data_IF_736566278792
#
_entry.id   IF_736566278792
#
_cell.length_a   1.000
_cell.length_b   1.000
_cell.length_c   1.000
_cell.angle_alpha   90.00
_cell.angle_beta   90.00
_cell.angle_gamma   90.00
#
_symmetry.space_group_name_H-M   'P 1'
#
loop_
_entity.id
_entity.type
_entity.pdbx_description
1 polymer ?
#
# COMPACT_ATOMS: atom_id res chain seq x y z
N UNK A 1 30.73 -44.74 3.62
CA UNK A 1 29.38 -45.06 4.42
C UNK A 1 27.54 -44.09 4.14
N UNK A 2 28.01 -42.54 3.59
CA UNK A 2 27.26 -41.71 3.81
C UNK A 2 26.58 -41.23 2.82
N UNK A 3 27.24 -41.88 1.66
CA UNK A 3 26.97 -41.66 0.16
C UNK A 3 25.92 -42.56 -0.61
N UNK A 4 25.73 -43.52 0.14
CA UNK A 4 25.02 -44.52 0.06
C UNK A 4 23.36 -44.52 0.58
N UNK A 5 23.35 -43.27 1.61
CA UNK A 5 21.93 -43.02 2.55
C UNK A 5 20.97 -42.02 1.47
N UNK A 6 21.61 -41.27 0.95
CA UNK A 6 21.02 -40.11 0.21
C UNK A 6 20.03 -40.88 -1.08
N UNK A 7 20.68 -42.06 -1.69
CA UNK A 7 20.43 -42.44 -2.50
C UNK A 7 19.07 -43.27 -2.24
N UNK A 8 18.73 -43.66 -0.84
CA UNK A 8 17.40 -44.07 -0.34
C UNK A 8 15.96 -43.35 -0.25
N UNK A 9 16.44 -42.23 -0.31
CA UNK A 9 15.27 -41.00 0.48
C UNK A 9 14.89 -40.48 -1.37
N UNK A 10 15.25 -40.92 -2.29
CA UNK A 10 14.94 -40.55 -3.36
C UNK A 10 13.83 -42.22 -3.98
N UNK A 11 13.30 -42.48 -2.79
CA UNK A 11 11.72 -43.67 -3.41
C UNK A 11 11.03 -42.77 -4.78
N UNK A 12 11.50 -43.51 -6.25
CA UNK A 12 10.37 -42.94 -6.57
C UNK A 12 8.62 -42.51 -6.98
N UNK A 13 8.25 -40.99 -6.21
CA UNK A 13 6.85 -40.94 -6.07
C UNK A 13 5.85 -41.04 -6.67
N UNK A 14 5.43 -42.64 -6.62
CA UNK A 14 4.15 -43.05 -7.36
C UNK A 14 3.43 -41.71 -8.41
N UNK A 15 3.04 -42.12 -9.43
CA UNK A 15 2.58 -40.95 -9.90
C UNK A 15 1.36 -40.75 -9.71
N UNK A 16 0.84 -39.72 -8.72
CA UNK A 16 -0.90 -39.51 -8.74
C UNK A 16 -1.74 -39.95 -9.59
N UNK A 17 -2.67 -40.60 -10.09
CA UNK A 17 -3.13 -40.20 -10.77
C UNK A 17 -4.29 -39.54 -10.95
N UNK A 18 -5.39 -38.81 -11.92
CA UNK A 18 -5.67 -37.72 -11.68
C UNK A 18 -5.76 -36.49 -10.83
N UNK A 19 -4.45 -35.81 -10.71
CA UNK A 19 -3.83 -35.19 -10.27
C UNK A 19 -4.70 -33.42 -11.02
N UNK A 20 -5.23 -34.00 -12.37
CA UNK A 20 -5.95 -33.19 -13.30
C UNK A 20 -7.22 -32.76 -12.12
N UNK A 21 -7.82 -33.28 -11.44
CA UNK A 21 -9.00 -33.34 -10.70
C UNK A 21 -8.43 -32.29 -9.29
N UNK A 22 -7.86 -32.09 -9.65
CA UNK A 22 -7.89 -31.02 -8.51
C UNK A 22 -7.90 -29.61 -9.08
N UNK A 23 -7.60 -29.36 -10.19
CA UNK A 23 -7.61 -28.28 -10.58
C UNK A 23 -9.64 -27.87 -11.03
N UNK A 24 -10.21 -28.40 -11.50
CA UNK A 24 -11.81 -28.39 -11.28
C UNK A 24 -12.22 -27.91 -10.27
N UNK A 25 -11.86 -28.73 -9.18
CA UNK A 25 -11.88 -28.47 -7.87
C UNK A 25 -11.72 -27.31 -6.88
N UNK A 26 -10.40 -26.70 -7.73
CA UNK A 26 -10.13 -25.66 -6.68
C UNK A 26 -10.78 -24.54 -7.84
N UNK A 27 -11.08 -24.61 -8.83
CA UNK A 27 -11.69 -23.58 -9.81
C UNK A 27 -13.43 -23.47 -8.88
N UNK A 28 -13.41 -24.46 -8.82
CA UNK A 28 -15.12 -24.64 -7.89
C UNK A 28 -15.28 -23.60 -7.02
N UNK A 29 -13.97 -23.48 -6.05
CA UNK A 29 -14.10 -22.96 -4.64
C UNK A 29 -13.52 -21.46 -4.85
N UNK A 30 -11.72 -21.43 -5.65
CA UNK A 30 -11.53 -20.22 -5.87
C UNK A 30 -11.72 -19.20 -6.81
N UNK A 31 -12.49 -20.10 -8.04
CA UNK A 31 -12.71 -19.16 -9.02
C UNK A 31 -11.47 -18.82 -9.83
N UNK A 32 -11.63 -18.03 -11.37
CA UNK A 32 -10.54 -17.22 -11.90
C UNK A 32 -10.45 -16.08 -11.37
N UNK A 33 -11.82 -15.29 -11.35
CA UNK A 33 -11.61 -13.98 -10.79
C UNK A 33 -11.59 -13.42 -9.27
N UNK A 34 -11.94 -14.43 -8.59
CA UNK A 34 -11.75 -14.20 -6.86
C UNK A 34 -10.61 -13.51 -6.28
N UNK A 35 -9.95 -13.36 -6.86
CA UNK A 35 -8.89 -12.13 -6.56
C UNK A 35 -9.29 -10.54 -6.34
N UNK A 36 -9.77 -10.33 -7.26
CA UNK A 36 -10.70 -8.84 -7.57
C UNK A 36 -12.09 -9.15 -6.85
N UNK A 37 -12.46 -10.18 -6.99
CA UNK A 37 -13.85 -9.93 -5.85
C UNK A 37 -13.41 -10.14 -4.04
N UNK A 38 -12.55 -10.59 -3.49
CA UNK A 38 -11.89 -10.52 -2.87
C UNK A 38 -11.12 -9.51 -2.04
N UNK A 39 -10.21 -8.86 -2.78
CA UNK A 39 -9.38 -7.65 -2.47
C UNK A 39 -10.97 -6.75 -2.39
N UNK A 40 -11.75 -6.63 -3.43
CA UNK A 40 -12.70 -5.46 -3.86
C UNK A 40 -13.76 -5.58 -2.13
N UNK A 41 -13.89 -6.75 -1.85
CA UNK A 41 -14.77 -7.21 -0.64
C UNK A 41 -13.95 -6.61 0.89
N UNK A 42 -12.67 -6.86 1.22
CA UNK A 42 -11.64 -6.34 1.88
C UNK A 42 -11.47 -5.05 1.55
N UNK A 43 -11.52 -3.99 0.77
CA UNK A 43 -11.20 -2.78 0.77
C UNK A 43 -13.09 -2.31 1.24
N UNK A 44 -14.01 -2.76 0.86
CA UNK A 44 -15.35 -1.83 1.10
C UNK A 44 -15.94 -1.89 2.67
N UNK A 45 -15.36 -3.53 2.84
CA UNK A 45 -15.40 -3.93 4.53
C UNK A 45 -14.50 -3.27 5.51
N UNK A 46 -13.34 -3.32 5.36
CA UNK A 46 -12.35 -3.06 6.28
C UNK A 46 -11.49 -2.06 6.02
N UNK A 47 -10.41 -1.90 4.89
CA UNK A 47 -9.40 -0.78 4.62
C UNK A 47 -10.49 0.77 4.81
N UNK A 48 -11.69 0.67 4.03
CA UNK A 48 -11.71 1.97 3.90
C UNK A 48 -11.97 2.87 5.20
N UNK A 49 -12.37 1.54 6.39
CA UNK A 49 -12.62 2.19 7.56
C UNK A 49 -11.06 2.22 8.58
N UNK A 50 -10.33 1.40 8.30
CA UNK A 50 -8.97 2.29 8.37
C UNK A 50 -8.35 3.17 8.00
N UNK A 51 -8.69 4.00 6.80
CA UNK A 51 -8.29 5.08 5.98
C UNK A 51 -9.21 6.15 6.97
N UNK A 52 -10.40 6.11 7.54
CA UNK A 52 -11.22 6.86 8.22
C UNK A 52 -10.51 7.31 9.18
N UNK A 53 -10.29 5.87 9.77
CA UNK A 53 -9.58 5.84 11.59
C UNK A 53 -8.04 6.83 11.53
N UNK A 54 -7.22 6.53 10.10
CA UNK A 54 -6.07 7.13 9.95
C UNK A 54 -6.28 9.05 10.15
N UNK A 55 -7.36 9.50 9.16
CA UNK A 55 -8.02 10.99 9.26
C UNK A 55 -9.17 11.44 9.90
N UNK A 56 -9.13 10.90 11.00
CA UNK A 56 -10.41 11.11 11.87
C UNK A 56 -10.91 12.46 12.41
N UNK A 57 -9.97 12.91 12.60
CA UNK A 57 -10.34 14.24 13.49
C UNK A 57 -10.01 15.41 12.17
N UNK A 58 -10.58 16.40 11.81
CA UNK A 58 -10.51 17.66 11.30
C UNK A 58 -10.66 18.44 12.58
N UNK A 59 -9.53 19.96 12.33
CA UNK A 59 -9.76 20.77 12.97
C UNK A 59 -9.22 22.60 12.31
N UNK A 60 -9.94 23.53 12.35
CA UNK A 60 -9.87 24.51 11.72
C UNK A 60 -8.81 25.26 12.36
N UNK A 61 -8.07 26.07 11.64
CA UNK A 61 -6.68 26.51 11.71
C UNK A 61 -7.71 28.15 11.95
N UNK A 62 -8.77 28.79 11.36
CA UNK A 62 -9.23 29.90 11.82
C UNK A 62 -10.03 29.74 12.73
N UNK A 63 -10.69 28.73 13.30
CA UNK A 63 -11.41 28.52 14.64
C UNK A 63 -11.06 27.40 15.32
N UNK A 64 -10.16 27.49 16.19
CA UNK A 64 -9.84 26.52 17.24
C UNK A 64 -10.88 25.34 18.10
N UNK A 65 -11.96 26.40 18.51
CA UNK A 65 -12.56 25.47 19.00
C UNK A 65 -13.64 24.63 17.82
N UNK A 66 -13.93 24.79 16.76
CA UNK A 66 -14.48 24.32 15.41
C UNK A 66 -13.30 22.83 15.56
N UNK A 67 -13.90 21.43 15.10
CA UNK A 67 -13.69 20.15 15.14
C UNK A 67 -14.54 19.15 14.44
N UNK A 68 -14.47 19.14 13.42
CA UNK A 68 -15.05 17.68 12.53
C UNK A 68 -14.53 16.07 13.06
N UNK A 69 -15.01 15.30 13.56
CA UNK A 69 -14.79 14.00 13.68
C UNK A 69 -15.36 12.77 12.93
N UNK A 70 -14.97 12.00 12.57
CA UNK A 70 -15.71 10.73 11.87
C UNK A 70 -15.37 9.61 12.84
N UNK A 71 -16.58 9.04 13.01
CA UNK A 71 -17.31 7.95 13.92
C UNK A 71 -17.42 6.48 13.00
N UNK A 72 -17.64 6.56 11.91
CA UNK A 72 -17.99 5.42 11.50
C UNK A 72 -18.35 5.38 9.73
N UNK A 73 -17.64 4.64 8.84
CA UNK A 73 -17.88 4.73 7.71
C UNK A 73 -18.32 3.19 6.83
N UNK A 74 -19.92 3.62 5.84
CA UNK A 74 -19.96 2.19 5.48
C UNK A 74 -20.46 2.56 3.80
N UNK A 75 -20.04 1.25 3.24
CA UNK A 75 -20.49 1.73 1.96
C UNK A 75 -21.87 0.94 2.02
N UNK A 76 -23.01 1.81 1.04
CA UNK A 76 -23.96 0.90 1.16
C UNK A 76 -24.48 -0.18 -0.05
N UNK A 77 -25.88 -0.03 -0.82
CA UNK A 77 -26.22 -0.95 -1.73
C UNK A 77 -26.42 0.17 -2.70
N UNK A 78 -26.27 -0.70 -3.70
CA UNK A 78 -26.42 0.71 -5.28
C UNK A 78 -27.63 0.67 -5.35
N UNK A 79 -27.37 1.87 -5.45
CA UNK A 79 -28.84 2.67 -5.89
C UNK A 79 -28.18 3.82 -7.10
N UNK A 80 -29.59 4.51 -7.92
CA UNK A 80 -29.35 5.50 -8.57
C UNK A 80 -30.49 6.86 -8.27
N UNK A 81 -29.73 8.09 -8.19
CA UNK A 81 -31.14 9.25 -7.68
C UNK A 81 -31.52 9.20 -9.24
N UNK A 82 -33.01 9.36 -9.30
CA UNK A 82 -33.78 10.01 -10.04
C UNK A 82 -34.31 10.81 -9.75
N UNK A 83 -34.96 11.85 -10.79
CA UNK A 83 -35.18 13.04 -10.60
C UNK A 83 -36.43 13.57 -9.66
N UNK A 84 -36.27 14.59 -8.82
CA UNK A 84 -37.12 14.62 -8.17
C UNK A 84 -36.66 14.07 -6.57
N UNK A 85 -35.15 14.14 -6.33
CA UNK A 85 -34.61 13.28 -4.93
C UNK A 85 -35.15 11.64 -4.98
N UNK A 86 -35.66 11.09 -6.20
CA UNK A 86 -36.32 9.93 -5.77
C UNK A 86 -35.05 9.10 -5.78
N UNK A 87 -34.79 8.01 -4.50
CA UNK A 87 -33.66 7.07 -4.62
C UNK A 87 -34.18 5.54 -5.41
N UNK A 88 -33.61 5.10 -6.71
CA UNK A 88 -34.08 3.99 -6.80
C UNK A 88 -32.97 3.15 -6.47
N UNK A 89 -33.80 2.28 -5.66
CA UNK A 89 -32.49 1.02 -4.37
C UNK A 89 -32.44 -0.03 -5.42
N UNK A 90 -33.19 -0.43 -6.50
CA UNK A 90 -33.21 -1.54 -7.53
C UNK A 90 -32.76 -2.36 -8.41
N UNK A 91 -31.82 -1.19 -8.60
CA UNK A 91 -30.64 -0.76 -10.24
C UNK A 91 -30.17 -2.00 -10.33
N UNK A 92 -29.89 -2.14 -11.50
CA UNK A 92 -29.28 -3.31 -11.68
C UNK A 92 -27.91 -3.14 -12.84
N UNK A 93 -27.03 -3.85 -12.97
CA UNK A 93 -25.92 -4.03 -13.73
C UNK A 93 -26.31 -3.83 -15.22
N UNK A 94 -27.61 -4.38 -15.16
CA UNK A 94 -28.02 -4.55 -16.71
C UNK A 94 -28.65 -3.36 -17.29
N UNK A 95 -29.15 -2.25 -16.06
CA UNK A 95 -29.85 -1.11 -16.65
C UNK A 95 -28.64 -0.12 -16.34
N UNK A 96 -28.01 0.22 -15.76
CA UNK A 96 -26.49 0.38 -15.48
C UNK A 96 -25.89 0.78 -17.14
N UNK A 97 -25.72 -0.25 -17.75
CA UNK A 97 -25.30 -0.59 -19.20
C UNK A 97 -26.08 0.08 -20.01
N UNK A 98 -27.00 -0.13 -20.17
CA UNK A 98 -28.34 0.78 -21.47
C UNK A 98 -28.45 2.04 -21.20
N UNK A 99 -28.77 2.44 -19.94
CA UNK A 99 -28.96 3.54 -19.55
C UNK A 99 -27.70 4.83 -19.71
N UNK A 100 -26.55 4.31 -19.79
CA UNK A 100 -24.99 4.77 -19.95
C UNK A 100 -25.22 5.52 -18.24
N UNK A 101 -25.35 4.83 -17.43
CA UNK A 101 -25.16 4.99 -16.02
C UNK A 101 -23.87 4.39 -15.25
N UNK A 102 -23.60 4.38 -14.06
CA UNK A 102 -22.51 3.72 -13.39
C UNK A 102 -23.45 3.13 -12.23
N UNK A 103 -23.05 1.85 -11.96
CA UNK A 103 -23.40 1.03 -10.77
C UNK A 103 -22.44 1.31 -9.90
N UNK A 104 -23.09 1.69 -8.72
CA UNK A 104 -22.38 2.35 -7.33
C UNK A 104 -23.19 3.02 -6.41
N UNK A 105 -22.69 2.43 -4.71
CA UNK A 105 -23.74 2.83 -4.28
C UNK A 105 -22.99 4.07 -3.01
N UNK A 106 -24.14 4.31 -2.88
CA UNK A 106 -23.63 5.61 -1.58
C UNK A 106 -22.71 5.33 -0.12
N UNK A 107 -21.25 5.84 -0.17
CA UNK A 107 -20.17 6.00 1.05
C UNK A 107 -21.05 6.86 1.63
N UNK A 108 -22.03 6.29 3.33
CA UNK A 108 -22.34 6.80 4.11
C UNK A 108 -21.22 7.20 5.71
N UNK A 109 -21.28 8.42 6.24
CA UNK A 109 -20.39 8.67 7.36
C UNK A 109 -21.48 9.13 8.16
N UNK A 110 -20.91 8.65 9.94
CA UNK A 110 -21.12 9.13 11.21
C UNK A 110 -20.59 10.13 11.24
N UNK A 111 -20.77 11.32 11.42
CA UNK A 111 -19.93 12.54 12.40
C UNK A 111 -20.26 13.70 12.95
N UNK A 112 -19.61 13.72 14.06
CA UNK A 112 -19.34 14.14 15.45
C UNK A 112 -18.74 15.41 14.77
N UNK A 113 -19.47 16.93 15.35
CA UNK A 113 -19.17 18.54 15.05
C UNK A 113 -19.52 18.97 15.85
N UNK A 114 -18.72 20.21 16.35
CA UNK A 114 -18.71 21.33 16.84
C UNK A 114 -19.57 22.59 16.35
N UNK A 115 -20.97 22.85 17.09
CA UNK A 115 -21.70 24.08 16.57
C UNK A 115 -21.47 25.27 18.11
N UNK A 116 -20.98 26.20 17.73
CA UNK A 116 -20.36 26.78 19.38
C UNK A 116 -19.72 25.48 20.38
N UNK A 117 -20.66 26.13 21.78
CA UNK A 117 -20.50 24.61 22.64
C UNK A 117 -21.04 23.89 22.73
N UNK A 118 -21.63 23.56 21.11
CA UNK A 118 -22.70 22.26 21.45
C UNK A 118 -21.94 21.36 20.67
N UNK A 119 -22.08 19.47 20.82
CA UNK A 119 -21.96 18.49 19.93
C UNK A 119 -23.04 18.08 19.26
N UNK A 120 -22.78 17.96 18.28
CA UNK A 120 -23.63 18.26 17.25
C UNK A 120 -23.52 16.44 16.33
N UNK A 121 -23.87 15.47 16.70
CA UNK A 121 -23.84 13.94 15.45
C UNK A 121 -24.87 14.15 14.63
N UNK A 122 -24.20 13.69 13.61
CA UNK A 122 -25.06 13.26 12.39
C UNK A 122 -24.86 12.30 11.67
N UNK A 123 -25.30 11.15 11.52
CA UNK A 123 -25.56 9.93 11.35
C UNK A 123 -26.22 9.58 9.52
N UNK A 124 -25.65 8.87 8.87
CA UNK A 124 -26.08 8.64 7.60
C UNK A 124 -25.67 9.67 6.31
N UNK A 125 -24.79 10.17 6.56
CA UNK A 125 -24.52 11.22 5.92
C UNK A 125 -23.78 10.42 4.53
N UNK A 126 -24.18 10.96 3.52
CA UNK A 126 -23.82 10.71 2.18
C UNK A 126 -22.46 11.81 1.53
N UNK A 127 -21.33 11.15 1.73
CA UNK A 127 -20.17 12.16 1.32
C UNK A 127 -19.88 11.56 -0.45
N UNK A 128 -20.49 10.96 -0.98
CA UNK A 128 -20.16 10.06 -2.59
C UNK A 128 -20.33 8.93 -2.90
N UNK A 129 -20.11 8.57 -3.99
CA UNK A 129 -20.49 6.87 -4.51
C UNK A 129 -19.35 6.27 -4.91
N UNK A 130 -19.66 4.89 -4.25
CA UNK A 130 -18.51 4.10 -4.75
C UNK A 130 -19.12 3.67 -5.72
N UNK A 131 -18.22 3.11 -7.05
CA UNK A 131 -18.11 2.10 -8.16
C UNK A 131 -18.55 0.91 -7.23
N UNK A 132 -19.71 0.21 -7.46
CA UNK A 132 -19.61 -1.60 -7.10
C UNK A 132 -19.11 -2.88 -8.27
N UNK A 133 -18.09 -3.34 -7.76
CA UNK A 133 -17.60 -4.41 -8.42
C UNK A 133 -18.65 -5.52 -8.72
N UNK A 134 -18.91 -6.24 -9.78
CA UNK A 134 -20.18 -6.56 -9.98
C UNK A 134 -19.52 -8.76 -9.19
N UNK A 135 -20.12 -9.07 -8.34
CA UNK A 135 -20.54 -10.23 -7.93
C UNK A 135 -19.77 -9.76 -6.73
N UNK A 136 -19.49 -8.82 -6.03
CA UNK A 136 -19.09 -8.45 -4.70
C UNK A 136 -19.55 -8.34 -3.98
N UNK A 137 -19.42 -8.27 -2.58
CA UNK A 137 -20.24 -8.15 -0.76
C UNK A 137 -21.45 -7.45 -1.22
N UNK A 138 -21.25 -6.45 -2.09
CA UNK A 138 -22.10 -5.18 -2.23
C UNK A 138 -22.88 -4.65 -3.54
N UNK A 139 -22.58 -6.34 -4.22
CA UNK A 139 -23.60 -5.93 -5.51
C UNK A 139 -24.59 -7.39 -5.48
N UNK A 140 -26.18 -6.65 -5.98
CA UNK A 140 -27.40 -7.57 -6.12
C UNK A 140 -26.99 -9.09 -6.70
N UNK A 141 -25.67 -9.06 -7.38
CA UNK A 141 -26.44 -10.39 -8.02
C UNK A 141 -25.10 -11.54 -7.33
N UNK A 142 -24.58 -11.07 -5.97
CA UNK A 142 -23.74 -11.69 -5.35
C UNK A 142 -24.49 -13.07 -5.12
N UNK A 143 -25.36 -13.82 -4.60
CA UNK A 143 -26.49 -14.85 -3.82
C UNK A 143 -27.77 -14.29 -4.75
N UNK A 144 -27.47 -14.61 -6.21
CA UNK A 144 -28.87 -14.38 -6.74
C UNK A 144 -28.78 -15.95 -8.01
N UNK A 145 -29.91 -16.72 -7.74
CA UNK A 145 -30.31 -18.25 -8.15
C UNK A 145 -29.87 -17.82 -10.24
N UNK A 146 -29.58 -18.97 -10.45
CA UNK A 146 -29.54 -18.80 -12.46
C UNK A 146 -30.85 -18.27 -12.36
N UNK A 147 -31.59 -18.75 -12.02
CA UNK A 147 -33.51 -18.11 -12.26
C UNK A 147 -33.46 -16.46 -12.14
N UNK A 148 -33.26 -16.02 -10.89
CA UNK A 148 -33.47 -14.63 -10.07
C UNK A 148 -32.33 -13.99 -11.36
N UNK A 149 -31.12 -14.73 -11.62
CA UNK A 149 -30.34 -14.14 -12.73
C UNK A 149 -31.03 -13.53 -14.27
N UNK A 150 -31.55 -14.40 -14.38
CA UNK A 150 -32.19 -14.75 -15.70
C UNK A 150 -33.28 -13.46 -15.48
N UNK A 151 -34.11 -13.77 -14.57
CA UNK A 151 -34.63 -12.12 -14.04
C UNK A 151 -34.41 -10.99 -14.59
N UNK A 152 -33.11 -10.74 -14.01
CA UNK A 152 -32.28 -9.45 -13.84
C UNK A 152 -31.32 -9.28 -15.23
N UNK A 153 -31.85 -10.01 -15.47
CA UNK A 153 -31.43 -9.99 -17.87
C UNK A 153 -29.36 -9.81 -17.77
N UNK A 154 -29.37 -10.81 -16.38
CA UNK A 154 -27.59 -11.46 -16.78
C UNK A 154 -27.19 -12.81 -16.20
N UNK A 155 -25.98 -12.84 -16.79
CA UNK A 155 -25.55 -14.53 -17.42
C UNK A 155 -25.03 -14.99 -16.41
N UNK A 156 -25.79 -16.29 -15.59
CA UNK A 156 -25.23 -17.04 -14.73
C UNK A 156 -23.14 -17.33 -14.87
N UNK A 157 -22.98 -17.65 -16.11
CA UNK A 157 -21.84 -17.20 -16.38
C UNK A 157 -20.75 -16.97 -16.21
N UNK A 158 -21.26 -15.36 -16.20
CA UNK A 158 -20.16 -14.02 -16.07
C UNK A 158 -19.39 -14.05 -14.82
N UNK A 159 -18.30 -13.84 -14.83
CA UNK A 159 -17.50 -14.09 -13.78
C UNK A 159 -17.54 -13.30 -12.44
N UNK A 160 -17.99 -12.05 -13.27
CA UNK A 160 -18.19 -10.57 -12.69
C UNK A 160 -16.61 -9.98 -12.27
N UNK A 161 -16.14 -9.19 -11.42
CA UNK A 161 -15.29 -8.73 -10.91
C UNK A 161 -14.43 -7.43 -11.53
N UNK A 162 -15.58 -7.08 -12.32
CA UNK A 162 -15.44 -5.63 -13.09
C UNK A 162 -16.36 -4.76 -12.61
N UNK A 163 -16.31 -3.06 -13.52
CA UNK A 163 -17.32 -2.37 -12.84
C UNK A 163 -17.87 -2.09 -14.10
N UNK A 164 -19.10 -1.39 -13.85
CA UNK A 164 -20.44 -0.37 -15.01
C UNK A 164 -19.75 0.69 -14.49
N UNK A 165 -19.44 1.50 -15.82
CA UNK A 165 -18.89 3.03 -15.67
C UNK A 165 -19.41 3.72 -16.83
N UNK A 166 -20.40 4.92 -16.63
CA UNK A 166 -21.14 5.33 -17.76
C UNK A 166 -21.39 4.00 -18.94
N UNK A 167 -22.47 3.43 -18.80
CA UNK A 167 -22.77 2.15 -19.69
C UNK A 167 -21.59 1.20 -20.10
N UNK A 168 -20.17 1.62 -19.74
CA UNK A 168 -19.24 0.33 -20.19
C UNK A 168 -18.69 -0.04 -19.18
N UNK A 169 -17.94 -1.10 -19.46
CA UNK A 169 -17.24 -2.19 -18.44
C UNK A 169 -15.70 -1.97 -18.16
N UNK A 170 -15.51 -1.83 -17.32
CA UNK A 170 -14.08 -1.28 -16.70
C UNK A 170 -13.67 -2.34 -15.85
N UNK A 171 -12.12 -2.84 -16.16
CA UNK A 171 -11.44 -3.54 -15.44
C UNK A 171 -10.23 -3.21 -14.96
N UNK A 172 -10.25 -3.52 -13.29
CA UNK A 172 -8.75 -2.89 -13.30
C UNK A 172 -7.78 -3.95 -13.18
N UNK A 173 -6.93 -4.04 -14.31
CA UNK A 173 -5.36 -4.69 -14.39
C UNK A 173 -4.74 -4.89 -13.11
N UNK A 174 -4.15 -5.65 -12.85
CA UNK A 174 -3.58 -6.56 -11.77
C UNK A 174 -1.68 -5.94 -12.38
N UNK A 175 -1.69 -4.83 -11.43
CA UNK A 175 -0.12 -4.58 -11.87
C UNK A 175 0.55 -5.18 -10.64
N UNK A 176 1.86 -5.62 -11.54
CA UNK A 176 3.14 -5.97 -10.91
C UNK A 176 3.81 -4.99 -10.46
N UNK A 177 4.08 -4.77 -8.78
CA UNK A 177 5.34 -3.81 -8.24
C UNK A 177 5.99 -4.19 -7.21
N UNK A 178 7.28 -4.07 -7.79
CA UNK A 178 8.17 -4.46 -6.71
C UNK A 178 7.85 -4.55 -5.26
N UNK A 179 8.45 -5.43 -4.49
CA UNK A 179 8.50 -5.63 -3.00
C UNK A 179 8.73 -4.57 -2.26
N UNK A 180 7.83 -3.51 -1.45
CA UNK A 180 8.19 -2.40 -0.55
C UNK A 180 8.72 -3.28 0.47
N UNK A 181 9.64 -2.54 1.41
CA UNK A 181 9.96 -2.53 2.62
C UNK A 181 11.24 -3.66 2.94
N UNK A 182 11.69 -3.66 1.54
CA UNK A 182 12.46 -5.08 1.08
C UNK A 182 14.15 -4.42 0.72
N UNK A 183 14.99 -4.77 1.40
CA UNK A 183 16.58 -4.67 0.84
C UNK A 183 16.80 -5.53 -0.35
N UNK A 184 16.86 -4.89 -1.32
CA UNK A 184 17.75 -5.21 -2.53
C UNK A 184 18.75 -4.75 -2.90
N UNK A 185 19.53 -5.76 -3.66
CA UNK A 185 20.72 -5.52 -3.61
C UNK A 185 21.47 -5.82 -5.43
N UNK A 186 21.96 -4.78 -5.72
CA UNK A 186 22.12 -4.69 -7.33
C UNK A 186 23.33 -4.15 -7.90
N UNK A 187 23.82 -3.97 -9.05
CA UNK A 187 24.86 -2.78 -9.67
C UNK A 187 24.09 -1.61 -10.47
N UNK A 188 25.00 -0.71 -10.12
CA UNK A 188 24.88 0.75 -10.59
C UNK A 188 25.05 0.81 -11.92
N UNK A 189 25.32 1.51 -12.51
CA UNK A 189 25.28 1.73 -14.54
C UNK A 189 26.72 1.86 -14.32
N UNK A 190 27.57 2.12 -13.47
CA UNK A 190 28.86 2.47 -13.07
C UNK A 190 29.60 1.13 -12.82
N UNK A 191 28.65 -0.25 -12.54
CA UNK A 191 29.25 -1.59 -11.57
C UNK A 191 29.15 -1.52 -10.60
N UNK A 192 28.96 -0.20 -9.63
CA UNK A 192 29.16 -0.14 -8.54
C UNK A 192 28.26 -0.97 -7.63
N UNK A 193 28.70 -1.37 -6.60
CA UNK A 193 27.13 -1.91 -5.74
C UNK A 193 26.51 -1.06 -4.84
N UNK A 194 25.35 -1.18 -5.19
CA UNK A 194 24.34 -0.39 -4.24
C UNK A 194 22.97 -1.42 -4.46
N UNK A 195 22.75 -0.71 -3.16
CA UNK A 195 21.48 -1.56 -1.98
C UNK A 195 20.29 -0.28 -2.32
N UNK A 196 19.34 -0.62 -2.69
CA UNK A 196 18.04 0.33 -2.29
C UNK A 196 17.16 -0.49 -1.54
N UNK A 197 16.31 0.41 -0.93
CA UNK A 197 15.01 0.35 -0.04
C UNK A 197 14.05 0.96 -0.56
N UNK A 198 13.02 0.07 -1.00
CA UNK A 198 11.68 1.15 -1.12
C UNK A 198 10.99 1.06 -0.19
N UNK A 199 11.04 2.27 0.79
CA UNK A 199 10.18 2.60 1.95
C UNK A 199 9.03 2.67 2.04
N UNK A 200 7.87 2.46 2.26
CA UNK A 200 6.55 2.59 2.38
C UNK A 200 5.75 2.65 3.55
N UNK A 201 5.03 3.72 3.84
CA UNK A 201 4.02 3.90 5.79
C UNK A 201 2.92 4.02 4.62
N UNK A 202 1.83 4.34 5.56
CA UNK A 202 0.50 4.77 5.24
C UNK A 202 0.34 6.17 4.44
N UNK A 203 1.84 6.90 5.00
CA UNK A 203 1.54 8.39 4.30
C UNK A 203 2.47 8.74 3.48
N UNK A 204 3.86 7.95 3.30
CA UNK A 204 4.85 8.65 2.09
C UNK A 204 5.60 7.65 1.90
N UNK A 205 5.89 7.30 0.76
CA UNK A 205 6.70 6.77 0.06
C UNK A 205 8.28 7.10 -0.52
N UNK A 206 9.24 6.73 -0.14
CA UNK A 206 11.34 7.05 -0.04
C UNK A 206 11.53 5.98 -0.81
N UNK A 207 12.63 6.89 -1.28
CA UNK A 207 13.68 5.63 -1.97
C UNK A 207 14.80 6.09 -1.31
N UNK A 208 15.66 5.09 -0.46
CA UNK A 208 17.02 5.30 0.10
C UNK A 208 18.16 4.06 -0.58
N UNK A 209 19.76 4.91 -0.93
CA UNK A 209 20.33 3.96 -1.24
C UNK A 209 21.58 4.03 -0.49
N UNK A 210 22.24 2.96 -0.54
CA UNK A 210 23.76 2.97 0.20
C UNK A 210 24.41 2.42 -1.02
N UNK A 211 25.32 3.10 -1.36
CA UNK A 211 26.28 3.17 -2.64
C UNK A 211 27.62 2.93 -2.40
N UNK A 212 28.37 1.65 -2.70
CA UNK A 212 29.68 1.49 -2.58
C UNK A 212 30.84 2.72 -3.87
N UNK A 213 31.21 3.67 -3.35
CA UNK A 213 32.31 4.10 -4.20
C UNK A 213 33.64 4.32 -3.69
N UNK A 214 34.32 3.85 -4.30
CA UNK A 214 35.71 3.87 -4.65
C UNK A 214 36.37 3.33 -3.22
N UNK A 215 35.83 2.18 -2.21
CA UNK A 215 35.80 1.48 -1.01
C UNK A 215 35.47 2.36 0.17
N UNK A 216 34.36 3.41 -0.30
CA UNK A 216 33.97 4.11 0.70
C UNK A 216 31.93 3.58 0.79
N UNK A 217 31.32 4.09 1.57
CA UNK A 217 29.99 3.89 1.91
C UNK A 217 29.21 4.98 1.92
N UNK A 218 28.47 5.44 1.16
CA UNK A 218 27.52 6.69 1.17
C UNK A 218 25.71 6.34 0.75
N UNK A 219 25.06 7.46 1.62
CA UNK A 219 23.70 7.30 1.91
C UNK A 219 23.27 7.97 0.83
N UNK A 220 22.58 8.09 -0.30
CA UNK A 220 21.59 9.10 -1.13
C UNK A 220 20.35 9.03 -0.88
N UNK A 221 19.59 9.99 -1.07
CA UNK A 221 18.03 10.31 -0.32
C UNK A 221 18.21 10.87 -1.24
N UNK A 222 16.68 11.10 -1.63
CA UNK A 222 16.29 12.56 -2.65
C UNK A 222 15.82 13.66 -2.17
N UNK A 223 15.78 13.74 -0.98
CA UNK A 223 16.02 14.78 -0.11
C UNK A 223 16.98 15.72 0.88
N UNK A 224 18.74 15.06 0.20
CA UNK A 224 20.06 15.24 0.06
C UNK A 224 20.11 15.72 -1.37
N UNK A 225 20.61 16.62 -1.54
CA UNK A 225 21.69 17.15 -2.46
C UNK A 225 22.72 16.20 -2.94
N UNK A 226 23.69 15.76 -2.40
CA UNK A 226 24.74 15.26 -2.40
C UNK A 226 24.81 14.33 -1.49
N UNK A 227 25.81 12.80 -1.71
CA UNK A 227 25.39 11.70 -1.01
C UNK A 227 26.24 12.07 0.42
N UNK A 228 25.97 11.46 1.33
CA UNK A 228 26.35 11.81 2.34
C UNK A 228 27.08 10.18 2.90
N UNK A 229 28.16 10.70 3.52
CA UNK A 229 29.14 9.41 4.18
C UNK A 229 27.70 8.26 5.43
N UNK A 230 28.37 6.88 5.10
CA UNK A 230 27.50 6.26 5.78
C UNK A 230 28.23 6.48 7.37
N UNK A 231 29.25 6.49 7.98
CA UNK A 231 29.27 6.63 8.95
C UNK A 231 28.87 8.15 9.66
N UNK A 232 29.12 9.27 8.88
CA UNK A 232 28.66 10.34 9.67
C UNK A 232 27.06 10.23 9.85
N UNK A 233 25.93 9.17 8.88
CA UNK A 233 24.92 9.28 9.15
C UNK A 233 24.61 8.10 10.59
N UNK A 234 25.80 7.25 10.79
CA UNK A 234 25.43 6.76 12.04
C UNK A 234 25.45 7.37 13.58
N UNK A 235 26.60 8.10 13.38
CA UNK A 235 26.75 9.34 14.37
C UNK A 235 25.73 10.40 14.54
N UNK A 236 25.04 10.72 13.28
CA UNK A 236 23.84 11.80 13.21
C UNK A 236 22.53 10.70 14.20
N UNK A 237 22.41 9.51 13.84
CA UNK A 237 21.74 8.42 14.54
C UNK A 237 22.06 8.22 16.09
N UNK A 238 23.15 8.75 16.57
CA UNK A 238 23.60 8.82 18.44
C UNK A 238 24.45 7.78 18.30
N UNK A 239 25.09 7.11 17.02
CA UNK A 239 26.36 6.00 17.22
C UNK A 239 27.60 6.28 17.40
N UNK A 240 28.30 7.28 18.56
CA UNK A 240 28.68 8.49 18.71
C UNK A 240 30.54 7.62 18.50
N UNK A 241 30.77 6.32 19.53
CA UNK A 241 31.81 5.47 19.00
C UNK A 241 32.08 4.98 17.75
N UNK A 242 33.20 5.05 17.38
CA UNK A 242 33.43 4.37 15.81
C UNK A 242 33.17 2.61 16.14
N UNK A 243 33.44 2.46 17.38
CA UNK A 243 33.52 0.49 17.63
C UNK A 243 31.94 0.94 17.47
N UNK A 244 31.18 1.23 18.18
CA UNK A 244 29.64 0.99 17.77
C UNK A 244 29.34 0.94 16.49
N UNK A 245 29.41 1.98 15.80
CA UNK A 245 29.59 1.34 14.42
C UNK A 245 29.22 0.08 13.76
N UNK A 246 31.02 -0.07 14.00
CA UNK A 246 31.70 -0.96 13.49
C UNK A 246 30.81 -2.25 13.74
N UNK A 247 30.21 -2.24 15.30
CA UNK A 247 29.58 -3.33 16.13
C UNK A 247 28.23 -4.14 15.11
N UNK A 248 27.65 -2.41 15.03
CA UNK A 248 26.15 -2.90 14.55
C UNK A 248 26.57 -3.20 13.04
N UNK A 249 27.17 -3.38 12.02
CA UNK A 249 28.05 -3.46 10.74
C UNK A 249 28.70 -5.07 10.79
N UNK A 250 28.95 -5.18 11.52
CA UNK A 250 30.12 -6.77 11.88
C UNK A 250 31.58 -6.73 12.30
N UNK A 251 31.67 -7.82 13.00
CA UNK A 251 33.06 -7.77 14.52
C UNK A 251 34.20 -8.48 12.84
N UNK A 252 33.72 -9.05 12.16
CA UNK A 252 34.51 -9.79 11.37
C UNK A 252 35.17 -8.92 10.64
N UNK A 253 36.86 -9.65 10.14
CA UNK A 253 38.00 -8.31 9.89
C UNK A 253 37.36 -8.23 8.52
N UNK A 254 36.97 -8.86 7.62
CA UNK A 254 36.30 -8.50 6.29
C UNK A 254 34.99 -7.36 6.31
N UNK A 255 34.30 -7.21 7.14
CA UNK A 255 33.74 -6.38 7.35
C UNK A 255 33.98 -4.31 8.47
N UNK A 256 35.04 -5.15 9.11
CA UNK A 256 35.95 -3.58 9.49
C UNK A 256 36.76 -3.51 8.52
N UNK A 257 37.83 -3.93 7.77
CA UNK A 257 38.72 -3.71 6.51
C UNK A 257 37.68 -2.58 5.85
N UNK A 258 36.40 -3.17 5.39
CA UNK A 258 35.41 -2.32 4.60
C UNK A 258 34.82 -1.20 4.64
N UNK A 259 35.01 -1.13 6.22
CA UNK A 259 34.20 -0.13 6.96
C UNK A 259 35.17 1.35 7.06
N UNK A 260 36.37 0.91 7.54
CA UNK A 260 37.46 1.42 7.82
C UNK A 260 37.88 2.92 6.93
N UNK A 261 37.89 2.63 5.65
CA UNK A 261 37.70 4.49 4.48
C UNK A 261 36.89 5.21 5.10
N UNK A 262 35.63 4.51 5.53
CA UNK A 262 34.50 5.30 5.63
C UNK A 262 34.17 6.15 6.71
N UNK A 263 35.04 5.66 8.10
CA UNK A 263 35.53 6.10 9.04
C UNK A 263 36.31 7.37 9.04
N UNK A 264 37.19 7.03 8.47
CA UNK A 264 38.62 7.91 7.84
C UNK A 264 38.54 8.80 7.37
N UNK A 265 37.24 9.09 6.52
CA UNK A 265 36.23 10.18 5.84
C UNK A 265 35.67 10.74 6.88
N UNK A 266 34.90 10.48 7.81
CA UNK A 266 34.07 11.14 8.90
C UNK A 266 35.28 11.51 9.64
N UNK A 267 36.31 11.17 9.97
CA UNK A 267 37.09 12.03 11.08
C UNK A 267 37.84 13.06 10.17
N UNK A 268 38.15 12.67 8.65
CA UNK A 268 38.31 14.07 8.29
C UNK A 268 37.23 15.13 7.96
N UNK A 269 36.58 14.84 8.22
CA UNK A 269 35.45 15.98 8.45
C UNK A 269 35.18 16.42 9.80
N UNK A 270 36.06 16.35 10.65
CA UNK A 270 35.72 16.40 11.81
C UNK A 270 33.98 15.88 13.26
N UNK A 271 33.25 15.57 12.07
CA UNK A 271 32.11 15.13 12.59
C UNK A 271 32.38 13.46 13.65
N UNK A 272 32.87 13.81 15.20
CA UNK A 272 32.56 13.37 15.82
C UNK A 272 31.69 12.99 16.66
N UNK A 273 30.99 14.03 17.35
CA UNK A 273 29.61 14.39 18.01
C UNK A 273 28.12 14.16 17.40
N UNK A 274 27.17 13.72 17.68
CA UNK A 274 25.39 13.22 17.00
C UNK A 274 24.92 14.88 16.37
N UNK A 275 25.74 16.08 17.62
CA UNK A 275 25.10 17.22 16.75
C UNK A 275 26.16 17.39 15.52
N UNK A 276 27.68 17.66 15.76
CA UNK A 276 28.20 17.80 14.15
C UNK A 276 27.63 16.95 13.41
N UNK A 277 27.21 16.29 13.50
CA UNK A 277 26.58 15.16 12.33
C UNK A 277 25.66 15.51 11.52
N UNK A 278 24.58 15.98 12.87
CA UNK A 278 23.20 16.94 12.50
C UNK A 278 23.93 17.80 11.09
N UNK A 279 24.73 19.13 11.58
CA UNK A 279 24.91 20.10 11.17
C UNK A 279 25.33 19.66 10.03
N UNK A 280 26.52 19.02 9.98
CA UNK A 280 26.37 18.21 8.78
C UNK A 280 25.71 17.81 7.23
N UNK A 281 24.97 17.40 8.21
CA UNK A 281 23.83 17.31 6.84
C UNK A 281 22.29 18.17 6.96
N UNK A 282 22.27 18.74 8.09
CA UNK A 282 21.33 19.94 7.39
C UNK A 282 22.24 20.76 6.49
N UNK A 283 23.04 20.81 6.34
CA UNK A 283 23.95 21.79 4.78
C UNK A 283 23.99 20.97 3.61
N UNK A 284 23.32 19.90 3.87
CA UNK A 284 22.68 18.63 2.68
C UNK A 284 21.63 18.44 2.42
N UNK A 285 20.67 19.34 3.03
CA UNK A 285 19.23 19.00 3.01
C UNK A 285 19.03 19.83 1.94
N UNK A 286 18.07 19.55 0.88
CA UNK A 286 17.37 20.60 0.08
C UNK A 286 16.11 21.36 1.04
N UNK A 287 16.54 22.53 0.97
CA UNK A 287 15.79 23.98 1.31
C UNK A 287 14.99 23.85 0.08
N UNK A 288 13.75 23.24 -0.37
CA UNK A 288 12.74 23.99 -0.26
C UNK A 288 12.76 25.14 0.22
N UNK A 289 13.01 26.41 -0.19
CA UNK A 289 12.24 27.78 0.02
C UNK A 289 10.80 27.58 -0.61
N UNK A 290 9.85 26.48 -0.07
CA UNK A 290 8.43 26.78 -0.29
C UNK A 290 8.86 28.54 1.04
N UNK A 291 8.72 29.69 -0.02
CA UNK A 291 8.28 30.98 0.46
C UNK A 291 6.81 30.40 0.28
N UNK A 292 5.73 30.45 1.28
CA UNK A 292 5.01 30.53 1.83
C UNK A 292 4.26 32.21 1.53
N UNK A 293 4.57 32.53 0.65
CA UNK A 293 3.70 34.00 0.08
C UNK A 293 2.12 33.60 -0.61
#
# INVERSE_FOLDING_TARGET
>A
MRIKEEKELVKDVKALQDKWALVPAFLQVRGLVKQHIASFDYFVNEDIKHIMRANAKMTSDANPSFYLKYLDIRVGMPSSEEGFNQINDKITPHECRLRDMTYSAPIMVDIEYTRGNQRVVRKGLTIGRMPIMLRSSKCVLKNMTEDELAHAQECPYDPGGYFVVRGSEKVVLIQEQLSKNRIMIGRNSKRELQCEVLSSTSDRKSKTYVIGKKQKYYLRHNQLSDDVPVAIVFKAMGFESDYDIVSAVGLEEKFIAAMSPSLEECSAHQVTTQENALQYIATKVFFLLITLL
#
